data_IF_328245033318
#
_entry.id   IF_328245033318
#
_cell.length_a   1.000
_cell.length_b   1.000
_cell.length_c   1.000
_cell.angle_alpha   90.00
_cell.angle_beta   90.00
_cell.angle_gamma   90.00
#
_symmetry.space_group_name_H-M   'P 1'
#
loop_
_entity.id
_entity.type
_entity.pdbx_description
1 polymer ?
#
# COMPACT_ATOMS: atom_id res chain seq x y z
N UNK A 1 -13.30 -7.50 -17.97
CA UNK A 1 -13.48 -5.77 -17.43
C UNK A 1 -12.65 -5.47 -18.63
N UNK A 2 -11.49 -5.75 -19.22
CA UNK A 2 -11.00 -5.30 -20.22
C UNK A 2 -11.84 -4.58 -21.76
N UNK A 3 -12.63 -5.75 -21.79
CA UNK A 3 -13.61 -5.54 -23.24
C UNK A 3 -14.93 -4.17 -23.17
N UNK A 4 -15.35 -4.00 -21.74
CA UNK A 4 -15.89 -3.15 -20.62
C UNK A 4 -15.28 -1.94 -20.70
N UNK A 5 -13.87 -1.99 -20.44
CA UNK A 5 -13.16 -0.58 -20.61
C UNK A 5 -12.70 0.04 -21.85
N UNK A 6 -12.95 -1.13 -23.12
CA UNK A 6 -12.69 -0.86 -24.22
C UNK A 6 -13.97 0.00 -25.07
N UNK A 7 -15.23 -0.63 -24.42
CA UNK A 7 -16.34 0.25 -25.24
C UNK A 7 -16.23 1.71 -24.47
N UNK A 8 -15.46 1.74 -23.50
CA UNK A 8 -15.73 3.73 -22.64
C UNK A 8 -14.97 4.17 -22.97
N UNK A 9 -13.40 3.44 -23.11
CA UNK A 9 -12.73 4.26 -23.90
C UNK A 9 -12.63 4.86 -25.87
N UNK A 10 -13.80 4.13 -26.06
CA UNK A 10 -14.05 4.10 -27.49
C UNK A 10 -15.30 5.61 -27.52
N UNK A 11 -15.70 5.71 -26.57
CA UNK A 11 -16.64 6.94 -26.37
C UNK A 11 -16.03 8.14 -25.87
N UNK A 12 -14.39 7.84 -25.62
CA UNK A 12 -13.82 9.10 -25.79
C UNK A 12 -13.85 9.33 -23.79
N UNK A 13 -13.92 8.06 -22.83
CA UNK A 13 -14.07 8.30 -21.36
C UNK A 13 -12.58 7.55 -20.99
N UNK A 14 -12.21 8.04 -19.79
CA UNK A 14 -11.06 7.76 -19.46
C UNK A 14 -11.66 6.87 -18.55
N UNK A 15 -10.68 5.84 -18.53
CA UNK A 15 -11.38 4.40 -17.83
C UNK A 15 -9.89 3.80 -16.96
N UNK A 16 -10.41 3.93 -15.16
CA UNK A 16 -9.85 3.33 -14.58
C UNK A 16 -9.46 2.16 -13.92
N UNK A 17 -9.13 0.80 -14.44
CA UNK A 17 -9.27 -0.50 -14.02
C UNK A 17 -8.57 -0.64 -12.84
N UNK A 18 -9.87 -0.99 -11.39
CA UNK A 18 -8.32 -1.21 -10.29
C UNK A 18 -8.62 -2.66 -9.34
N UNK A 19 -7.58 -3.26 -8.62
CA UNK A 19 -7.54 -4.13 -8.48
C UNK A 19 -6.62 -4.44 -6.82
N UNK A 20 -6.28 -5.60 -6.45
CA UNK A 20 -5.62 -5.35 -4.51
C UNK A 20 -4.35 -5.82 -5.40
N UNK A 21 -4.25 -6.38 -6.29
CA UNK A 21 -2.83 -7.12 -6.80
C UNK A 21 -2.01 -6.47 -7.90
N UNK A 22 -1.13 -5.65 -7.67
CA UNK A 22 -0.41 -5.20 -9.10
C UNK A 22 0.29 -6.21 -9.92
N UNK A 23 0.31 -7.85 -9.73
CA UNK A 23 0.90 -8.71 -9.95
C UNK A 23 -0.65 -9.25 -11.50
N UNK A 24 -1.89 -8.95 -10.93
CA UNK A 24 -2.70 -9.37 -11.74
C UNK A 24 -3.11 -8.62 -12.23
N UNK A 25 -2.87 -7.15 -12.01
CA UNK A 25 -3.31 -5.73 -13.01
C UNK A 25 -2.68 -5.73 -13.89
N UNK A 26 -0.78 -5.88 -13.72
CA UNK A 26 -0.14 -5.95 -14.95
C UNK A 26 -0.47 -7.25 -15.93
N UNK A 27 -0.77 -8.24 -15.33
CA UNK A 27 -1.27 -9.37 -16.52
C UNK A 27 -2.02 -8.51 -17.17
N UNK A 28 -3.03 -8.75 -16.96
CA UNK A 28 -4.47 -8.44 -17.46
C UNK A 28 -4.48 -6.95 -18.54
N UNK A 29 -3.54 -5.58 -18.07
CA UNK A 29 -3.15 -4.58 -18.85
C UNK A 29 -2.26 -5.58 -20.05
N UNK A 30 -0.69 -6.31 -19.88
CA UNK A 30 -0.09 -6.72 -20.93
C UNK A 30 -1.17 -7.86 -21.52
N UNK A 31 -2.08 -8.21 -21.54
CA UNK A 31 -2.68 -9.65 -21.92
C UNK A 31 -3.27 -8.67 -23.36
N UNK A 32 -4.01 -7.43 -23.22
CA UNK A 32 -4.98 -6.64 -23.75
C UNK A 32 -4.35 -5.79 -24.16
N UNK A 33 -3.01 -5.14 -24.29
CA UNK A 33 -1.88 -4.34 -24.62
C UNK A 33 -2.20 -4.08 -26.26
N UNK A 34 -2.28 -5.53 -26.97
CA UNK A 34 -2.07 -5.25 -27.88
C UNK A 34 -3.57 -5.07 -28.80
N UNK A 35 -4.60 -5.43 -28.22
CA UNK A 35 -6.03 -4.77 -28.47
C UNK A 35 -6.18 -2.96 -28.72
N UNK A 36 -5.69 -2.40 -27.18
CA UNK A 36 -5.75 -1.32 -26.73
C UNK A 36 -5.04 -0.54 -27.91
N UNK A 37 -3.84 -1.37 -28.54
CA UNK A 37 -3.31 -0.37 -29.35
C UNK A 37 -4.14 -0.63 -30.69
N UNK A 38 -4.44 -1.64 -31.16
CA UNK A 38 -5.46 -1.71 -32.54
C UNK A 38 -6.15 -0.91 -32.54
N UNK A 39 -6.78 -0.41 -31.08
CA UNK A 39 -8.11 0.14 -31.37
C UNK A 39 -7.75 1.98 -30.64
N UNK A 40 -6.75 2.16 -30.60
CA UNK A 40 -6.11 3.49 -30.40
C UNK A 40 -6.53 4.12 -29.31
N UNK A 41 -7.14 3.38 -28.14
CA UNK A 41 -7.50 3.66 -26.74
C UNK A 41 -6.54 3.01 -25.64
N UNK A 42 -4.70 3.20 -25.88
CA UNK A 42 -4.04 2.53 -24.63
C UNK A 42 -4.18 4.03 -23.67
N UNK A 43 -3.81 4.77 -24.46
CA UNK A 43 -3.83 6.21 -23.64
C UNK A 43 -5.01 6.33 -22.68
N UNK A 44 -5.92 5.49 -22.50
CA UNK A 44 -7.37 6.15 -21.89
C UNK A 44 -7.38 4.93 -21.12
N UNK A 45 -6.55 4.32 -20.72
CA UNK A 45 -7.20 2.99 -20.13
C UNK A 45 -5.80 3.01 -18.70
N UNK A 46 -6.23 2.57 -17.91
CA UNK A 46 -5.27 2.69 -16.91
C UNK A 46 -5.68 1.24 -16.18
N UNK A 47 -4.46 0.54 -15.16
CA UNK A 47 -4.98 -0.63 -14.95
C UNK A 47 -4.11 -0.44 -13.51
N UNK A 48 -4.18 -0.26 -12.30
CA UNK A 48 -3.57 -0.01 -11.19
C UNK A 48 -4.00 -0.92 -10.05
N UNK A 49 -3.17 -0.86 -8.95
CA UNK A 49 -3.63 -1.42 -7.52
C UNK A 49 -4.66 -0.19 -7.08
N UNK A 50 -5.75 -0.43 -5.98
CA UNK A 50 -6.65 0.50 -5.37
C UNK A 50 -5.24 2.11 -4.68
N UNK A 51 -4.06 1.35 -4.13
CA UNK A 51 -3.07 2.34 -3.79
C UNK A 51 -2.72 3.17 -4.43
N UNK A 52 -1.83 2.56 -6.13
CA UNK A 52 -1.79 3.79 -7.42
C UNK A 52 -2.80 4.38 -8.06
N UNK A 53 -4.04 3.74 -7.80
CA UNK A 53 -5.03 4.66 -8.02
C UNK A 53 -5.19 5.74 -6.98
N UNK A 54 -5.48 5.87 -5.73
CA UNK A 54 -5.36 6.94 -4.72
C UNK A 54 -4.37 8.05 -5.04
N UNK A 55 -3.01 7.15 -5.07
CA UNK A 55 -1.71 8.37 -5.65
C UNK A 55 -2.32 8.56 -6.47
N UNK A 56 -2.72 7.98 -8.04
CA UNK A 56 -3.08 8.91 -8.89
C UNK A 56 -4.05 10.20 -8.54
N UNK A 57 -5.24 9.84 -8.54
CA UNK A 57 -6.18 10.83 -7.86
C UNK A 57 -5.95 11.96 -6.50
N UNK A 58 -4.97 11.70 -6.00
CA UNK A 58 -4.27 12.75 -5.03
C UNK A 58 -3.14 13.47 -5.47
N UNK A 59 -2.65 13.37 -6.56
CA UNK A 59 -1.54 14.12 -7.44
C UNK A 59 -1.85 14.66 -8.73
N UNK A 60 -3.22 14.39 -8.97
CA UNK A 60 -3.67 15.44 -9.97
C UNK A 60 -3.82 16.56 -10.41
N UNK A 61 -3.70 17.06 -9.19
CA UNK A 61 -3.15 18.64 -8.86
C UNK A 61 -1.76 19.06 -8.15
N UNK A 62 -1.44 18.67 -7.12
CA UNK A 62 0.24 18.55 -7.11
C UNK A 62 0.45 16.88 -6.39
N UNK A 63 2.43 17.34 -6.84
CA UNK A 63 2.70 16.02 -6.03
C UNK A 63 2.72 16.15 -4.39
N UNK A 64 1.98 15.55 -3.88
CA UNK A 64 1.77 15.74 -1.97
C UNK A 64 3.16 15.48 -1.02
N UNK A 65 4.18 14.26 -1.93
CA UNK A 65 5.10 14.02 -0.87
C UNK A 65 5.96 15.09 -1.74
N UNK A 66 6.73 15.79 -2.72
CA UNK A 66 7.19 16.66 -3.12
C UNK A 66 6.80 18.00 -1.96
N UNK A 67 5.70 18.31 -1.90
CA UNK A 67 5.11 19.63 -1.52
C UNK A 67 5.60 19.49 -0.46
N UNK A 68 4.94 18.59 0.59
CA UNK A 68 5.32 18.29 1.81
C UNK A 68 6.73 18.92 2.24
N UNK A 69 7.52 17.56 1.47
CA UNK A 69 9.16 17.98 1.41
C UNK A 69 9.55 18.97 1.47
N UNK A 70 9.23 19.74 0.23
CA UNK A 70 9.85 20.98 -0.09
C UNK A 70 9.39 22.37 1.00
N UNK A 71 8.39 21.40 1.77
CA UNK A 71 7.92 23.12 2.48
C UNK A 71 8.74 22.97 3.72
N UNK A 72 8.81 21.36 3.69
CA UNK A 72 9.72 21.33 5.35
C UNK A 72 10.89 21.56 5.17
N UNK A 73 11.47 20.96 4.09
CA UNK A 73 13.10 21.46 3.53
C UNK A 73 13.52 22.31 3.99
N UNK A 74 12.60 23.57 3.38
CA UNK A 74 12.50 25.12 3.44
C UNK A 74 12.61 25.83 4.44
N UNK A 75 12.02 25.04 5.52
CA UNK A 75 11.36 25.39 6.81
C UNK A 75 10.09 26.80 6.34
N UNK A 76 9.51 26.39 5.14
CA UNK A 76 8.21 27.28 4.77
C UNK A 76 7.42 26.77 5.62
N UNK A 77 6.42 27.06 5.78
CA UNK A 77 5.16 27.59 7.05
C UNK A 77 3.77 27.86 6.18
N UNK A 78 3.84 27.93 4.71
CA UNK A 78 2.82 27.92 3.30
C UNK A 78 3.37 27.18 2.38
N UNK A 79 2.28 27.16 1.63
CA UNK A 79 2.15 26.20 0.27
C UNK A 79 1.79 27.60 -0.41
N UNK A 80 2.99 28.21 -1.61
CA UNK A 80 2.43 29.19 -2.70
C UNK A 80 0.42 28.18 -3.22
N UNK A 81 0.16 29.11 -3.59
CA UNK A 81 -1.22 28.45 -4.07
C UNK A 81 -0.76 27.99 -5.71
N UNK A 82 -1.58 26.69 -6.18
CA UNK A 82 -1.22 26.27 -7.18
C UNK A 82 -2.44 26.85 -7.88
N UNK A 83 -2.15 27.10 -9.17
CA UNK A 83 -3.48 27.50 -10.20
C UNK A 83 -4.22 26.05 -10.65
N UNK A 84 -5.44 26.09 -9.94
CA UNK A 84 -6.20 25.32 -10.40
C UNK A 84 -6.16 24.89 -11.76
N UNK A 85 -5.86 23.44 -12.34
CA UNK A 85 -6.22 23.00 -13.62
C UNK A 85 -7.46 23.35 -13.79
N UNK A 86 -7.76 23.11 -15.19
CA UNK A 86 -10.04 22.80 -15.61
C UNK A 86 -9.55 21.71 -16.69
N UNK A 87 -10.52 20.88 -15.99
CA UNK A 87 -11.28 20.17 -16.49
C UNK A 87 -10.80 18.54 -17.19
N UNK A 88 -10.16 17.80 -16.33
CA UNK A 88 -10.52 16.30 -16.32
C UNK A 88 -11.65 16.30 -17.90
N UNK A 89 -11.08 15.00 -18.33
CA UNK A 89 -12.68 14.08 -18.92
C UNK A 89 -13.18 13.85 -18.26
N UNK A 90 -14.54 13.12 -18.18
CA UNK A 90 -15.20 12.11 -17.24
C UNK A 90 -14.08 11.04 -17.41
N UNK A 91 -14.07 10.57 -16.06
CA UNK A 91 -13.37 9.30 -16.04
C UNK A 91 -14.43 8.19 -15.20
N UNK A 92 -14.26 7.18 -15.45
CA UNK A 92 -15.11 5.75 -14.99
C UNK A 92 -13.95 5.01 -14.05
N UNK A 93 -14.77 4.42 -12.79
CA UNK A 93 -14.02 3.68 -12.36
C UNK A 93 -14.42 2.25 -12.51
N UNK A 94 -13.69 0.64 -12.41
CA UNK A 94 -13.98 -0.63 -12.89
C UNK A 94 -13.16 -1.29 -11.74
N UNK A 95 -14.15 -1.76 -10.81
CA UNK A 95 -13.17 -2.30 -9.65
C UNK A 95 -13.00 -3.89 -9.91
N UNK A 96 -11.79 -4.25 -9.90
CA UNK A 96 -11.76 -5.74 -10.07
C UNK A 96 -12.09 -6.88 -8.47
N UNK A 97 -12.63 -7.28 -8.18
CA UNK A 97 -13.10 -8.10 -6.52
C UNK A 97 -13.36 -7.60 -6.15
N UNK A 98 -14.76 -6.31 -6.28
CA UNK A 98 -15.54 -5.67 -5.19
C UNK A 98 -15.81 -5.65 -3.91
N UNK A 99 -15.64 -7.13 -4.02
CA UNK A 99 -15.74 -7.83 -2.12
C UNK A 99 -14.03 -7.53 -1.65
N UNK A 100 -13.57 -7.55 -2.31
CA UNK A 100 -11.99 -7.19 -1.67
C UNK A 100 -11.70 -5.35 -1.57
N UNK A 101 -12.39 -4.64 -2.42
CA UNK A 101 -12.55 -3.48 -2.14
C UNK A 101 -13.02 -3.12 -0.52
N UNK A 102 -14.30 -4.11 -0.99
CA UNK A 102 -15.55 -3.75 0.86
C UNK A 102 -14.73 -4.11 1.88
N UNK A 103 -13.44 -4.56 1.90
CA UNK A 103 -12.75 -5.18 2.87
C UNK A 103 -12.48 -4.13 3.91
N UNK A 104 -12.13 -4.25 5.47
CA UNK A 104 -11.45 -3.35 6.17
C UNK A 104 -10.04 -3.29 5.64
N UNK A 105 -8.98 -3.90 4.92
CA UNK A 105 -8.15 -2.98 4.57
C UNK A 105 -8.44 -2.23 3.64
N UNK A 106 -9.27 -2.36 2.77
CA UNK A 106 -9.57 -0.90 1.60
C UNK A 106 -10.41 -0.11 1.91
N UNK A 107 -12.07 -0.68 1.99
CA UNK A 107 -13.19 0.30 2.52
C UNK A 107 -13.00 1.10 3.90
N UNK A 108 -12.42 0.40 4.72
CA UNK A 108 -12.33 0.48 6.49
C UNK A 108 -10.97 1.03 6.57
N UNK A 109 -9.86 1.41 5.41
CA UNK A 109 -8.60 1.56 5.54
C UNK A 109 -8.66 2.69 5.13
N UNK A 110 -7.00 3.09 5.44
CA UNK A 110 -6.70 4.46 4.90
C UNK A 110 -5.43 4.20 3.90
N UNK A 111 -5.06 5.03 2.87
CA UNK A 111 -3.83 5.26 1.95
C UNK A 111 -3.01 6.40 3.31
N UNK A 112 -2.36 6.53 3.30
CA UNK A 112 -1.00 7.10 3.92
C UNK A 112 0.46 7.26 2.89
N UNK A 113 -0.07 8.64 2.07
CA UNK A 113 1.45 8.99 1.48
C UNK A 113 2.80 9.08 2.40
N UNK A 114 3.78 8.24 2.55
CA UNK A 114 4.81 8.84 3.58
C UNK A 114 6.20 9.43 2.47
N UNK A 115 7.02 10.68 3.00
CA UNK A 115 8.00 10.71 2.71
C UNK A 115 9.33 10.62 3.40
N UNK A 116 10.83 10.15 2.76
CA UNK A 116 11.65 10.82 3.53
C UNK A 116 12.11 11.94 3.46
N UNK A 117 12.31 12.44 4.79
CA UNK A 117 12.91 13.66 5.05
C UNK A 117 14.27 13.61 5.15
N UNK A 118 15.29 13.89 4.38
CA UNK A 118 17.10 13.07 3.67
C UNK A 118 17.90 14.85 4.11
N UNK A 119 18.81 14.90 5.02
CA UNK A 119 20.01 16.58 5.13
C UNK A 119 20.63 15.44 6.12
N UNK A 120 21.86 16.17 5.25
CA UNK A 120 23.11 16.20 6.77
C UNK A 120 22.71 16.00 8.04
N UNK A 121 21.97 17.32 8.49
CA UNK A 121 21.90 17.54 10.11
C UNK A 121 20.59 16.28 10.25
N UNK A 122 20.11 15.99 9.54
CA UNK A 122 19.18 14.74 10.13
C UNK A 122 19.88 13.29 10.57
N UNK A 123 20.94 13.46 9.24
CA UNK A 123 21.68 12.12 8.94
C UNK A 123 22.54 12.09 10.44
N UNK A 124 23.15 13.04 10.65
CA UNK A 124 24.07 13.43 12.09
C UNK A 124 23.19 13.22 13.62
N UNK A 125 21.91 13.89 12.97
CA UNK A 125 20.72 13.49 14.22
C UNK A 125 20.87 11.84 14.49
N UNK A 126 20.09 11.08 13.42
CA UNK A 126 19.96 9.70 13.27
C UNK A 126 21.48 9.56 13.88
N UNK A 127 22.69 9.42 13.63
CA UNK A 127 23.85 9.01 13.96
C UNK A 127 24.08 8.93 15.43
N UNK A 128 23.79 9.83 15.56
CA UNK A 128 23.76 10.75 17.04
C UNK A 128 23.29 9.77 17.99
N UNK A 129 21.33 9.37 17.49
CA UNK A 129 20.63 8.64 18.43
C UNK A 129 21.37 7.11 18.34
N UNK A 130 21.40 6.50 17.11
CA UNK A 130 22.15 5.12 16.61
C UNK A 130 22.92 4.98 17.70
N UNK A 131 24.59 5.71 17.46
CA UNK A 131 25.75 6.01 18.61
C UNK A 131 25.16 5.76 19.69
N UNK A 132 24.37 6.38 20.68
CA UNK A 132 23.46 6.79 21.91
C UNK A 132 22.57 5.94 22.66
N UNK A 133 21.89 4.28 22.21
CA UNK A 133 21.30 3.61 22.14
C UNK A 133 20.22 3.79 23.20
N UNK A 134 21.49 4.50 24.72
CA UNK A 134 20.44 4.32 25.90
C UNK A 134 19.65 5.70 26.16
N UNK A 135 19.84 6.28 25.56
CA UNK A 135 19.20 7.76 25.44
C UNK A 135 17.53 6.83 25.21
N UNK A 136 16.25 7.43 26.31
CA UNK A 136 14.85 7.00 25.90
C UNK A 136 13.83 7.90 26.23
N UNK A 137 14.31 9.36 26.27
CA UNK A 137 13.69 10.36 26.32
C UNK A 137 14.20 11.25 25.89
N UNK A 138 13.00 12.22 24.78
CA UNK A 138 13.06 13.53 24.44
C UNK A 138 14.24 14.59 24.77
N UNK A 139 13.64 14.87 25.77
CA UNK A 139 14.50 15.72 26.54
C UNK A 139 15.66 15.55 26.66
N UNK A 140 16.21 14.16 26.84
CA UNK A 140 18.14 13.97 26.34
C UNK A 140 18.25 14.11 25.37
N UNK A 141 17.79 13.92 24.06
CA UNK A 141 17.70 14.03 22.71
C UNK A 141 18.02 15.49 22.45
N UNK A 142 17.41 16.07 22.96
CA UNK A 142 17.26 17.81 23.35
C UNK A 142 18.66 18.49 23.55
N UNK A 143 19.21 17.60 24.43
CA UNK A 143 20.58 18.16 24.60
C UNK A 143 21.75 17.61 23.78
N UNK A 144 21.50 17.06 22.88
CA UNK A 144 22.39 16.69 21.60
C UNK A 144 22.79 18.28 20.56
N UNK A 145 24.10 18.00 20.09
CA UNK A 145 24.67 19.18 19.24
C UNK A 145 23.71 18.75 17.97
N UNK A 146 23.63 17.84 17.83
CA UNK A 146 22.99 17.37 16.25
C UNK A 146 21.41 17.90 16.28
N UNK A 147 20.70 17.12 17.44
CA UNK A 147 19.50 18.44 17.47
C UNK A 147 19.61 19.70 17.38
N UNK A 148 19.91 20.47 18.31
CA UNK A 148 20.11 21.90 18.57
C UNK A 148 20.15 22.32 17.04
N UNK A 149 21.21 21.46 16.18
CA UNK A 149 21.50 21.74 14.69
C UNK A 149 20.00 21.74 13.70
N UNK A 150 19.27 20.27 13.84
CA UNK A 150 18.05 20.47 13.46
C UNK A 150 17.43 21.25 13.45
N UNK A 151 17.33 21.56 14.97
CA UNK A 151 16.21 22.17 15.66
C UNK A 151 16.20 23.83 15.25
N UNK A 152 17.52 24.26 14.94
CA UNK A 152 18.08 25.62 14.21
C UNK A 152 17.31 25.84 12.83
N UNK A 153 17.85 24.49 12.26
CA UNK A 153 17.22 24.57 10.55
C UNK A 153 15.69 24.42 10.40
N UNK A 154 15.25 23.53 10.87
CA UNK A 154 13.71 23.27 11.10
C UNK A 154 12.75 23.66 11.93
N UNK A 155 13.09 25.48 12.15
CA UNK A 155 12.37 26.12 13.70
C UNK A 155 10.51 25.89 13.53
N UNK A 156 10.42 26.15 12.02
CA UNK A 156 8.93 26.35 11.93
C UNK A 156 8.37 24.66 12.47
N UNK A 157 8.52 23.78 11.92
CA UNK A 157 8.85 22.23 12.02
C UNK A 157 9.13 21.30 12.82
N UNK A 158 9.48 22.29 14.13
CA UNK A 158 10.48 21.80 15.35
C UNK A 158 9.46 20.35 16.18
N UNK A 159 8.24 21.03 15.85
CA UNK A 159 7.27 19.60 16.84
C UNK A 159 6.84 18.50 15.92
N UNK A 160 7.32 18.48 14.69
CA UNK A 160 7.62 17.49 13.91
C UNK A 160 8.32 16.27 13.89
N UNK A 161 9.77 17.03 14.44
CA UNK A 161 10.85 16.02 14.49
C UNK A 161 10.80 15.92 16.40
N UNK A 162 10.05 16.38 16.94
CA UNK A 162 9.91 16.08 18.29
C UNK A 162 9.25 14.87 18.42
N UNK A 163 8.14 14.78 17.49
CA UNK A 163 7.15 13.64 17.33
C UNK A 163 7.77 12.27 17.07
N UNK A 164 8.46 12.70 15.53
CA UNK A 164 9.32 11.31 15.00
C UNK A 164 10.51 11.20 15.81
N UNK A 165 10.92 11.83 16.99
CA UNK A 165 12.32 11.27 17.47
C UNK A 165 11.59 10.48 18.64
N UNK A 166 10.22 10.24 19.31
CA UNK A 166 9.35 9.77 20.08
C UNK A 166 9.59 8.51 19.47
N UNK A 167 8.91 8.13 17.95
CA UNK A 167 8.85 7.19 17.46
C UNK A 167 10.01 6.46 17.14
N UNK A 168 11.27 7.45 16.85
CA UNK A 168 12.36 6.70 16.57
C UNK A 168 13.23 6.11 17.69
N UNK A 169 13.02 6.73 18.65
CA UNK A 169 13.27 6.16 20.50
C UNK A 169 12.70 4.64 20.83
N UNK A 170 10.97 4.84 20.39
CA UNK A 170 10.33 3.78 20.65
C UNK A 170 10.98 2.17 19.62
N UNK A 171 10.98 2.94 18.34
CA UNK A 171 11.34 1.84 17.51
C UNK A 171 13.07 1.38 17.75
N UNK A 172 13.69 1.86 18.52
CA UNK A 172 15.15 1.60 18.70
C UNK A 172 15.30 0.75 19.66
N UNK A 173 14.26 0.35 21.00
CA UNK A 173 13.81 -1.00 21.64
C UNK A 173 14.00 -1.61 21.34
N UNK A 174 12.96 -2.03 19.55
CA UNK A 174 12.34 -3.38 19.19
C UNK A 174 12.59 -3.84 17.94
N UNK A 175 13.43 -3.02 17.47
CA UNK A 175 13.80 -3.33 15.72
C UNK A 175 14.98 -4.54 15.79
N UNK A 176 15.17 -5.18 16.08
CA UNK A 176 16.01 -6.29 16.71
C UNK A 176 14.84 -7.80 16.12
N UNK A 177 13.55 -7.27 16.90
CA UNK A 177 12.26 -8.00 16.71
C UNK A 177 11.68 -8.21 15.15
N UNK A 178 12.12 -6.83 14.21
CA UNK A 178 11.16 -6.96 12.96
C UNK A 178 12.20 -7.84 12.27
N UNK A 179 11.15 -8.64 11.31
CA UNK A 179 11.25 -9.87 10.43
C UNK A 179 11.46 -9.06 9.46
N UNK A 180 12.60 -9.30 8.49
CA UNK A 180 12.89 -8.70 7.23
C UNK A 180 14.15 -9.84 6.63
N UNK A 181 14.47 -9.63 5.28
CA UNK A 181 15.45 -9.85 4.64
C UNK A 181 16.71 -9.21 4.11
N UNK A 182 17.49 -9.13 3.95
CA UNK A 182 19.15 -8.79 3.04
C UNK A 182 18.47 -8.59 1.69
N UNK A 183 18.58 -8.29 1.12
CA UNK A 183 18.60 -8.76 -0.75
C UNK A 183 19.54 -7.96 -1.02
N UNK A 184 20.02 -7.83 -2.10
CA UNK A 184 20.71 -6.96 -2.95
C UNK A 184 21.10 -5.78 -2.49
N UNK A 185 21.66 -5.37 -1.47
CA UNK A 185 22.23 -4.75 -0.45
C UNK A 185 21.27 -3.41 -0.33
N UNK A 186 19.64 -4.22 -0.06
CA UNK A 186 18.75 -3.69 0.64
C UNK A 186 17.84 -4.31 1.98
N UNK A 187 17.08 -3.78 2.27
CA UNK A 187 16.31 -4.55 3.64
C UNK A 187 14.61 -4.69 2.45
N UNK A 188 14.28 -5.92 2.66
CA UNK A 188 12.94 -6.44 1.87
C UNK A 188 11.85 -7.08 2.83
N UNK A 189 10.66 -7.01 2.62
CA UNK A 189 9.98 -7.50 3.62
C UNK A 189 8.89 -8.56 2.42
N UNK A 190 8.56 -9.79 3.08
CA UNK A 190 7.57 -10.65 2.50
C UNK A 190 6.08 -10.08 3.02
N UNK A 191 5.41 -9.95 1.73
CA UNK A 191 3.85 -9.50 1.98
C UNK A 191 3.26 -10.78 1.05
N UNK A 192 2.16 -11.55 1.19
CA UNK A 192 1.78 -12.43 1.17
C UNK A 192 2.89 -13.65 0.45
N UNK A 193 2.96 -14.22 -0.96
CA UNK A 193 4.04 -14.68 -1.70
C UNK A 193 4.80 -13.95 -2.14
N UNK A 194 4.47 -12.69 -2.27
CA UNK A 194 5.76 -11.69 -2.79
C UNK A 194 7.04 -11.19 -1.59
N UNK A 195 8.19 -10.86 -2.41
CA UNK A 195 9.03 -10.23 -1.90
C UNK A 195 9.18 -8.96 -1.90
N UNK A 196 9.00 -7.79 -1.22
CA UNK A 196 8.53 -6.40 -1.52
C UNK A 196 9.95 -5.03 -0.89
N UNK A 197 10.16 -4.53 -1.84
CA UNK A 197 11.85 -3.40 -1.40
C UNK A 197 11.11 -2.50 -1.39
N UNK A 198 9.45 -1.73 -1.02
CA UNK A 198 9.24 -0.82 -1.31
C UNK A 198 8.18 -0.44 -0.34
N UNK A 199 7.94 -1.56 0.69
CA UNK A 199 7.54 -1.29 2.15
C UNK A 199 8.54 -1.32 3.10
N UNK A 200 8.13 0.09 3.98
CA UNK A 200 8.66 0.74 5.45
C UNK A 200 7.94 0.02 6.42
N UNK A 201 8.60 -0.19 7.32
CA UNK A 201 7.80 -0.83 8.78
C UNK A 201 8.17 0.24 9.85
N UNK A 202 7.68 1.49 9.25
CA UNK A 202 8.10 2.80 10.30
C UNK A 202 9.58 3.19 10.73
N UNK A 203 9.77 3.41 11.82
CA UNK A 203 11.06 3.65 11.81
C UNK A 203 12.51 2.32 12.08
N UNK A 204 11.52 0.68 12.91
CA UNK A 204 12.17 -0.40 12.51
C UNK A 204 13.21 -0.57 11.54
N UNK A 205 12.62 -0.03 10.11
CA UNK A 205 13.09 -0.60 9.19
C UNK A 205 14.25 0.09 9.11
N UNK A 206 14.27 2.05 9.53
CA UNK A 206 15.78 2.57 9.62
C UNK A 206 16.67 2.11 10.44
N UNK A 207 16.14 1.33 11.55
CA UNK A 207 17.17 0.84 12.78
C UNK A 207 17.67 -0.69 12.23
N UNK A 208 16.92 -1.57 11.62
CA UNK A 208 17.29 -2.40 10.69
C UNK A 208 18.54 -2.13 9.27
N UNK A 209 18.40 -0.98 8.82
CA UNK A 209 19.33 -0.17 8.06
C UNK A 209 20.74 0.00 8.51
N UNK A 210 20.72 0.58 10.00
CA UNK A 210 21.70 1.11 11.08
C UNK A 210 23.20 0.02 11.60
N UNK A 211 21.87 -1.35 11.94
CA UNK A 211 22.07 -2.43 12.03
C UNK A 211 23.17 -3.29 11.40
N UNK A 212 22.37 -3.78 9.97
CA UNK A 212 23.18 -4.68 8.92
C UNK A 212 24.12 -3.64 8.03
N UNK A 213 24.29 -2.35 8.39
CA UNK A 213 25.63 -1.76 7.74
C UNK A 213 26.84 -1.92 9.01
N UNK A 214 26.38 -2.26 10.14
CA UNK A 214 27.24 -1.90 11.19
C UNK A 214 27.93 -3.74 11.35
N UNK A 215 26.87 -4.68 10.94
CA UNK A 215 27.01 -6.16 10.32
C UNK A 215 27.84 -6.16 9.14
N UNK A 216 28.40 -5.10 8.45
CA UNK A 216 28.78 -5.65 7.13
C UNK A 216 28.07 -5.58 5.74
N UNK A 217 26.66 -6.09 6.31
CA UNK A 217 25.65 -6.75 5.30
C UNK A 217 25.22 -6.07 4.44
N UNK A 218 24.86 -4.79 4.47
CA UNK A 218 25.04 -3.54 3.33
C UNK A 218 25.78 -2.60 3.86
N UNK A 219 25.83 -2.04 2.34
CA UNK A 219 27.02 -0.78 1.99
C UNK A 219 26.59 0.78 3.10
N UNK A 220 27.66 1.54 2.65
CA UNK A 220 27.62 2.68 3.06
C UNK A 220 26.66 4.05 2.64
N UNK A 221 26.28 3.33 1.47
CA UNK A 221 25.83 4.06 0.33
C UNK A 221 24.29 3.71 0.65
N UNK A 222 24.30 2.05 0.86
CA UNK A 222 22.69 1.90 0.91
C UNK A 222 21.73 2.01 2.43
N UNK A 223 22.90 2.55 3.51
CA UNK A 223 22.21 3.08 4.36
C UNK A 223 22.06 4.49 4.39
N UNK A 224 22.78 5.20 3.49
CA UNK A 224 22.15 6.60 3.42
C UNK A 224 21.16 7.30 2.18
N UNK A 225 20.96 5.64 1.46
CA UNK A 225 19.87 6.29 0.52
C UNK A 225 18.39 5.59 1.28
N UNK A 226 18.38 5.03 2.29
CA UNK A 226 17.31 4.49 2.78
C UNK A 226 17.11 4.63 4.32
N UNK A 227 17.97 6.07 4.85
CA UNK A 227 17.41 6.30 6.32
C UNK A 227 16.94 8.03 5.90
N UNK A 228 16.17 8.64 6.80
CA UNK A 228 15.86 9.77 6.94
C UNK A 228 14.85 10.13 8.33
N UNK A 229 13.80 11.05 8.13
CA UNK A 229 12.66 11.09 8.90
C UNK A 229 11.56 10.91 8.10
N UNK A 230 10.91 10.09 8.45
CA UNK A 230 9.40 9.72 7.48
C UNK A 230 8.15 10.59 8.24
N UNK A 231 8.06 11.56 7.13
CA UNK A 231 6.57 12.06 7.53
C UNK A 231 5.54 11.79 6.45
N UNK A 232 4.56 11.10 7.31
CA UNK A 232 3.29 11.48 6.64
C UNK A 232 2.69 12.40 6.05
N UNK A 233 2.31 12.54 5.07
CA UNK A 233 1.82 13.59 4.12
C UNK A 233 0.17 14.37 4.25
N UNK A 234 -0.54 13.20 5.24
CA UNK A 234 -1.59 13.00 4.85
C UNK A 234 -1.92 11.51 5.22
N UNK A 235 -3.36 11.57 5.33
CA UNK A 235 -4.13 10.21 5.43
C UNK A 235 -5.75 10.24 4.48
N UNK A 236 -5.70 9.39 3.76
CA UNK A 236 -6.76 9.42 2.93
C UNK A 236 -7.58 8.33 2.46
N UNK A 237 -8.76 8.34 3.49
CA UNK A 237 -9.65 6.87 3.16
C UNK A 237 -9.90 6.72 1.57
N UNK A 238 -10.15 5.42 1.31
CA UNK A 238 -10.00 4.26 0.19
C UNK A 238 -11.58 4.79 0.06
N UNK A 239 -12.24 4.89 0.72
CA UNK A 239 -13.85 4.78 0.75
C UNK A 239 -14.43 6.20 -0.15
N UNK A 240 -13.19 6.97 0.08
CA UNK A 240 -13.63 8.18 -0.77
C UNK A 240 -13.38 8.36 -2.07
N UNK A 241 -11.99 7.71 -2.37
CA UNK A 241 -11.63 7.65 -3.68
C UNK A 241 -12.33 7.24 -5.14
N UNK A 242 -13.57 6.58 -4.83
CA UNK A 242 -14.50 6.11 -5.80
C UNK A 242 -15.65 7.17 -6.55
N UNK A 243 -15.82 8.63 -5.17
CA UNK A 243 -16.55 9.51 -5.16
C UNK A 243 -15.78 10.90 -6.73
N UNK A 244 -14.74 11.10 -6.85
CA UNK A 244 -13.94 11.50 -7.73
C UNK A 244 -14.54 11.13 -9.02
N UNK A 245 -15.13 9.33 -9.53
CA UNK A 245 -15.28 9.11 -10.68
C UNK A 245 -16.63 9.33 -11.17
N UNK A 246 -17.09 9.65 -12.80
CA UNK A 246 -18.46 10.22 -13.18
C UNK A 246 -19.71 8.94 -13.05
N UNK A 247 -19.23 7.42 -13.33
CA UNK A 247 -19.39 6.19 -12.72
C UNK A 247 -18.47 5.01 -12.37
N UNK A 248 -18.84 4.55 -11.36
CA UNK A 248 -18.42 2.88 -10.69
C UNK A 248 -19.07 1.91 -10.95
N UNK A 249 -18.17 0.85 -11.54
CA UNK A 249 -18.44 -0.33 -12.08
C UNK A 249 -18.15 -1.36 -11.94
N UNK A 250 -17.50 -2.59 -11.97
CA UNK A 250 -16.87 -3.86 -11.47
C UNK A 250 -17.22 -4.89 -11.33
N UNK A 251 -16.75 -6.30 -11.36
CA UNK A 251 -16.94 -7.46 -11.47
C UNK A 251 -16.14 -8.36 -9.76
N UNK A 252 -17.15 -9.09 -9.39
CA UNK A 252 -16.73 -9.95 -8.42
C UNK A 252 -17.10 -11.42 -8.61
N UNK A 253 -16.76 -12.42 -7.93
CA UNK A 253 -17.40 -13.71 -8.25
C UNK A 253 -18.28 -14.31 -7.09
N UNK A 254 -18.08 -13.06 -5.92
CA UNK A 254 -19.04 -13.58 -4.38
C UNK A 254 -20.42 -12.53 -4.13
N UNK A 255 -20.53 -12.11 -5.62
CA UNK A 255 -22.09 -10.71 -5.39
C UNK A 255 -23.15 -11.34 -4.50
N UNK A 256 -23.19 -12.87 -5.04
CA UNK A 256 -24.56 -13.16 -4.20
C UNK A 256 -24.14 -13.50 -2.82
N UNK A 257 -22.85 -13.55 -2.34
CA UNK A 257 -22.76 -14.54 -1.34
C UNK A 257 -22.20 -12.84 0.05
N UNK A 258 -22.43 -11.51 -0.69
CA UNK A 258 -22.08 -10.38 0.11
C UNK A 258 -23.32 -9.96 0.68
N UNK A 259 -23.01 -9.34 2.23
CA UNK A 259 -23.34 -9.48 2.98
C UNK A 259 -24.61 -7.81 3.14
N UNK A 260 -25.43 -8.08 3.90
CA UNK A 260 -27.01 -7.16 3.42
C UNK A 260 -26.25 -5.77 3.33
N UNK A 261 -25.24 -5.57 4.37
CA UNK A 261 -24.37 -4.29 4.68
C UNK A 261 -23.66 -3.57 3.56
N UNK A 262 -22.74 -5.06 3.09
CA UNK A 262 -22.12 -4.47 2.28
C UNK A 262 -22.78 -4.38 0.50
N UNK A 263 -24.08 -4.48 0.00
CA UNK A 263 -24.99 -4.54 -0.73
C UNK A 263 -25.56 -3.25 -0.27
N UNK A 264 -25.83 -2.70 0.63
CA UNK A 264 -26.64 -1.37 0.76
C UNK A 264 -25.31 0.01 0.89
N UNK A 265 -23.94 -0.63 1.19
CA UNK A 265 -22.95 0.18 0.65
C UNK A 265 -22.34 0.57 -1.18
N UNK A 266 -22.73 -0.68 -1.78
CA UNK A 266 -22.81 -0.35 -3.25
C UNK A 266 -23.92 0.65 -3.78
N UNK A 267 -25.14 0.26 -2.99
CA UNK A 267 -26.32 0.73 -3.82
C UNK A 267 -26.44 2.32 -3.33
N UNK A 268 -26.29 2.68 -2.04
CA UNK A 268 -26.75 3.72 -1.53
C UNK A 268 -25.10 4.75 -1.17
N UNK A 269 -24.10 4.27 -1.41
CA UNK A 269 -22.85 5.45 -1.23
C UNK A 269 -22.51 5.25 -2.66
N UNK A 270 -22.07 3.98 -3.20
CA UNK A 270 -21.69 4.29 -4.50
C UNK A 270 -22.64 4.22 -5.70
N UNK A 271 -23.99 4.63 -5.53
CA UNK A 271 -24.80 4.24 -6.61
C UNK A 271 -24.86 3.36 -7.48
N UNK A 272 -24.36 2.30 -7.27
CA UNK A 272 -24.18 1.09 -8.13
C UNK A 272 -25.61 -0.03 -8.16
N UNK A 273 -26.33 0.50 -9.04
CA UNK A 273 -28.08 -0.01 -8.44
C UNK A 273 -28.40 -1.13 -8.85
N UNK A 274 -27.49 -1.74 -9.81
CA UNK A 274 -28.13 -2.44 -11.20
C UNK A 274 -26.66 -3.72 -11.03
N UNK A 275 -27.25 -4.98 -10.59
CA UNK A 275 -26.46 -6.34 -10.91
C UNK A 275 -26.77 -6.83 -11.75
N UNK A 276 -25.74 -7.78 -12.15
CA UNK A 276 -25.80 -8.80 -13.48
C UNK A 276 -25.26 -9.88 -12.99
N UNK A 277 -25.56 -10.92 -13.35
CA UNK A 277 -25.00 -12.33 -13.05
C UNK A 277 -24.67 -13.19 -14.58
N UNK A 278 -23.46 -13.37 -14.99
CA UNK A 278 -22.93 -13.93 -15.59
C UNK A 278 -22.98 -15.52 -15.18
N UNK A 279 -23.39 -16.59 -16.04
CA UNK A 279 -23.20 -17.76 -15.80
C UNK A 279 -21.66 -18.38 -16.14
N UNK A 280 -21.80 -19.29 -15.10
CA UNK A 280 -20.37 -19.71 -15.11
C UNK A 280 -19.51 -20.82 -16.31
N UNK A 281 -18.99 -20.47 -17.36
CA UNK A 281 -18.09 -21.47 -18.20
C UNK A 281 -17.67 -22.67 -18.18
N UNK A 282 -17.67 -23.16 -16.54
CA UNK A 282 -17.14 -24.57 -16.22
C UNK A 282 -17.88 -25.33 -15.77
N UNK A 283 -19.50 -24.91 -15.77
CA UNK A 283 -20.44 -25.63 -14.98
C UNK A 283 -20.52 -24.97 -13.83
N UNK A 284 -21.51 -26.41 -13.14
CA UNK A 284 -21.43 -27.03 -11.69
C UNK A 284 -19.91 -26.83 -10.56
N UNK A 285 -19.93 -26.44 -9.61
CA UNK A 285 -18.96 -26.68 -8.97
C UNK A 285 -18.98 -27.66 -8.02
N UNK A 286 -18.07 -28.83 -8.35
CA UNK A 286 -18.05 -30.29 -7.67
C UNK A 286 -17.26 -29.96 -6.30
N UNK A 287 -17.32 -29.30 -6.25
CA UNK A 287 -16.47 -29.31 -3.90
C UNK A 287 -18.08 -29.15 -3.47
N UNK A 288 -18.20 -30.18 -2.96
CA UNK A 288 -19.37 -30.76 -2.13
C UNK A 288 -18.82 -29.93 -0.72
N UNK A 289 -19.53 -29.48 0.04
CA UNK A 289 -19.23 -29.62 1.19
C UNK A 289 -19.59 -30.83 2.40
N UNK A 290 -19.15 -31.59 3.13
CA UNK A 290 -19.46 -32.16 3.67
C UNK A 290 -18.70 -31.80 5.23
N UNK A 291 -19.70 -31.41 6.02
CA UNK A 291 -19.69 -31.57 7.58
C UNK A 291 -19.15 -32.29 8.59
N UNK A 292 -19.12 -33.35 8.15
CA UNK A 292 -18.78 -34.45 8.83
C UNK A 292 -16.63 -34.78 8.85
N UNK A 293 -16.57 -34.21 7.77
CA UNK A 293 -15.34 -34.89 7.17
C UNK A 293 -14.48 -33.39 7.07
N UNK A 294 -15.22 -32.27 6.56
CA UNK A 294 -14.20 -30.77 5.86
C UNK A 294 -14.24 -29.94 7.55
N UNK A 295 -14.48 -30.06 8.31
CA UNK A 295 -14.91 -29.38 9.30
C UNK A 295 -14.23 -30.51 11.00
N UNK A 296 -13.16 -29.79 11.18
CA UNK A 296 -12.87 -30.63 12.85
C UNK A 296 -12.39 -29.30 14.18
N UNK A 297 -13.08 -29.38 14.99
CA UNK A 297 -12.53 -28.72 15.78
C UNK A 297 -11.31 -29.70 16.87
N UNK A 298 -10.23 -29.59 16.56
CA UNK A 298 -9.04 -29.98 17.37
C UNK A 298 -7.98 -28.81 18.79
N UNK A 299 -7.26 -29.70 19.36
CA UNK A 299 -6.62 -28.65 19.69
C UNK A 299 -5.41 -27.84 19.01
N UNK A 300 -5.28 -26.39 20.10
CA UNK A 300 -4.37 -25.54 19.06
C UNK A 300 -2.78 -26.36 19.04
N UNK A 301 -2.52 -27.10 19.56
CA UNK A 301 -1.17 -27.93 19.35
C UNK A 301 -1.19 -28.71 18.57
N UNK A 302 -2.59 -29.30 18.20
CA UNK A 302 -2.81 -30.44 17.18
C UNK A 302 -3.13 -29.75 15.78
N UNK A 303 -3.62 -28.46 15.60
CA UNK A 303 -3.49 -28.03 14.42
C UNK A 303 -2.80 -28.15 13.45
N UNK A 304 -1.27 -27.56 13.47
CA UNK A 304 -0.62 -28.20 12.40
C UNK A 304 -0.11 -29.37 12.00
N UNK A 305 0.00 -30.13 13.06
CA UNK A 305 -0.25 -31.87 12.68
C UNK A 305 -1.34 -32.34 11.72
N UNK A 306 -2.63 -31.78 12.31
CA UNK A 306 -3.59 -32.03 11.01
C UNK A 306 -3.73 -31.53 9.53
N UNK A 307 -2.95 -30.19 9.62
CA UNK A 307 -2.82 -29.92 8.03
C UNK A 307 -1.98 -30.77 7.85
N UNK A 308 -0.63 -30.79 7.88
CA UNK A 308 0.71 -31.45 7.75
C UNK A 308 0.11 -32.97 7.16
N UNK A 309 -1.04 -33.50 8.11
CA UNK A 309 -1.39 -34.67 7.66
C UNK A 309 -2.06 -34.70 6.25
N UNK A 310 -3.39 -33.70 6.18
CA UNK A 310 -4.03 -33.26 4.88
C UNK A 310 -3.06 -33.14 3.82
N UNK A 311 -2.45 -32.48 4.18
CA UNK A 311 -1.27 -31.61 2.86
C UNK A 311 -0.88 -32.88 2.30
N UNK A 312 -0.22 -33.83 2.99
CA UNK A 312 0.97 -34.87 2.71
C UNK A 312 -0.04 -35.91 1.92
N UNK A 313 -1.22 -36.13 2.71
CA UNK A 313 -2.49 -36.86 1.85
C UNK A 313 -2.87 -36.37 0.37
N UNK A 314 -3.05 -35.00 0.41
CA UNK A 314 -3.13 -34.71 -0.78
C UNK A 314 -2.53 -34.76 -1.79
N UNK A 315 -0.81 -34.75 -1.73
CA UNK A 315 0.19 -35.16 -2.11
C UNK A 315 0.60 -36.11 -2.61
N UNK A 316 0.58 -37.18 -1.45
CA UNK A 316 0.69 -38.57 -1.86
C UNK A 316 -0.40 -38.75 -2.89
N UNK A 317 -1.36 -38.51 -3.18
CA UNK A 317 -2.68 -38.55 -4.14
C UNK A 317 -2.29 -37.82 -5.53
N UNK A 318 -1.15 -36.70 -5.54
CA UNK A 318 -0.38 -36.53 -6.54
C UNK A 318 -1.47 -35.47 -6.87
N UNK A 319 -2.43 -34.87 -6.40
CA UNK A 319 -3.18 -33.34 -6.32
C UNK A 319 -2.78 -32.46 -5.87
N UNK A 320 -3.02 -31.51 -6.15
CA UNK A 320 -2.84 -29.65 -5.86
C UNK A 320 -3.45 -29.59 -4.76
N UNK A 321 -2.25 -28.88 -3.46
CA UNK A 321 -3.42 -28.57 -2.62
C UNK A 321 -2.64 -27.05 -2.80
N UNK A 322 -3.50 -26.29 -2.37
CA UNK A 322 -3.75 -24.59 -2.07
C UNK A 322 -4.08 -24.52 -0.55
#
# INVERSE_FOLDING_TARGET
>A
MAITACVFALTGIDVNCSCYSEVLSARDKNDFASLFRTLGIEDRIEYGTFNKLCEQILNEQCNVREKVRNMIMKNESALSTAERSTRANPKILLIDEVDVFLSDKYYGGMYVPSVYLKDPSIKALLDSLWQNKTLRSLNRVKNLPAYETCASRYSNWIFLFDEAIKDLLAALKSYQSSTYIVQNDKIVYIDGESIVDNVVRGYDTIWSYYHENAMGNISQNSLEENVGILIDCGTFSYAEMPHDFAYIGGVTGTLKTLANVEKQILENVYAINKATFMPSVFGSCNRIYNPETDVRVVNEKEYFMYIFGDINTIRNAKRASL
#
